data_IF_183134030811
#
_entry.id   IF_183134030811
#
_cell.length_a   1.000
_cell.length_b   1.000
_cell.length_c   1.000
_cell.angle_alpha   90.00
_cell.angle_beta   90.00
_cell.angle_gamma   90.00
#
_symmetry.space_group_name_H-M   'P 1'
#
loop_
_entity.id
_entity.type
_entity.pdbx_description
1 polymer ?
#
# COMPACT_ATOMS: atom_id res chain seq x y z
N UNK A 1 30.06 -30.42 -7.36
CA UNK A 1 30.82 -28.98 -8.04
C UNK A 1 29.64 -27.98 -8.23
N UNK A 2 30.08 -27.13 -7.49
CA UNK A 2 29.39 -25.21 -7.71
C UNK A 2 27.80 -25.84 -7.28
N UNK A 3 27.86 -25.58 -5.99
CA UNK A 3 26.65 -24.61 -5.68
C UNK A 3 26.88 -22.87 -5.98
N UNK A 4 25.67 -22.88 -6.90
CA UNK A 4 25.85 -21.57 -7.75
C UNK A 4 25.38 -20.43 -6.62
N UNK A 5 26.35 -19.11 -6.36
CA UNK A 5 26.59 -18.24 -5.81
C UNK A 5 25.72 -16.88 -6.09
N UNK A 6 24.46 -17.24 -6.29
CA UNK A 6 23.65 -16.07 -6.51
C UNK A 6 23.24 -15.94 -4.89
N UNK A 7 24.35 -15.28 -3.94
CA UNK A 7 23.67 -14.50 -3.02
C UNK A 7 23.13 -13.41 -3.35
N UNK A 8 21.97 -13.03 -2.27
CA UNK A 8 21.24 -11.87 -2.00
C UNK A 8 21.27 -10.43 -2.97
N UNK A 9 20.60 -11.55 -4.40
CA UNK A 9 19.86 -10.54 -4.97
C UNK A 9 18.37 -10.72 -4.69
N UNK A 10 18.13 -9.45 -3.50
CA UNK A 10 16.80 -9.33 -3.52
C UNK A 10 15.52 -9.39 -4.99
N UNK A 11 15.44 -10.40 -5.33
CA UNK A 11 14.39 -10.34 -6.55
C UNK A 11 12.93 -10.05 -5.78
N UNK A 12 12.95 -8.92 -6.02
CA UNK A 12 11.45 -8.47 -5.44
C UNK A 12 10.87 -8.91 -6.59
N UNK A 13 9.72 -10.44 -6.07
CA UNK A 13 8.91 -11.08 -7.11
C UNK A 13 8.46 -10.12 -7.56
N UNK A 14 8.35 -9.20 -8.38
CA UNK A 14 7.10 -8.49 -9.13
C UNK A 14 5.58 -8.66 -9.38
N UNK A 15 5.47 -9.93 -9.11
CA UNK A 15 4.58 -10.83 -9.10
C UNK A 15 3.59 -10.20 -7.81
N UNK A 16 3.92 -9.75 -6.96
CA UNK A 16 2.96 -9.32 -5.79
C UNK A 16 2.81 -7.69 -5.72
N UNK A 17 3.06 -7.31 -6.62
CA UNK A 17 2.93 -5.68 -7.27
C UNK A 17 1.55 -5.07 -7.42
N UNK A 18 0.98 -5.36 -6.99
CA UNK A 18 -0.54 -4.72 -7.22
C UNK A 18 -0.71 -3.42 -7.73
N UNK A 19 -0.56 -3.34 -8.85
CA UNK A 19 -1.18 -1.79 -10.10
C UNK A 19 -2.84 -1.93 -10.11
N UNK A 20 -3.46 -2.76 -9.64
CA UNK A 20 -4.88 -2.29 -9.70
C UNK A 20 -5.23 -1.71 -9.57
N UNK A 21 -6.05 -0.57 -10.50
CA UNK A 21 -6.82 0.72 -10.39
C UNK A 21 -7.81 0.45 -8.77
N UNK A 22 -8.65 -1.09 -9.44
CA UNK A 22 -10.13 -0.87 -8.49
C UNK A 22 -9.81 -0.76 -7.04
N UNK A 23 -8.41 -1.37 -6.90
CA UNK A 23 -7.67 -1.35 -5.76
C UNK A 23 -7.46 -0.24 -5.04
N UNK A 24 -6.91 0.70 -5.92
CA UNK A 24 -6.68 2.33 -5.26
C UNK A 24 -8.14 2.79 -4.66
N UNK A 25 -9.16 2.51 -5.79
CA UNK A 25 -10.43 3.25 -5.77
C UNK A 25 -11.13 2.97 -4.63
N UNK A 26 -11.30 1.37 -4.37
CA UNK A 26 -12.15 1.15 -3.32
C UNK A 26 -11.04 1.70 -1.88
N UNK A 27 -9.83 1.75 -1.59
CA UNK A 27 -9.68 2.39 -0.40
C UNK A 27 -9.48 3.84 -0.32
N UNK A 28 -9.69 4.46 -1.68
CA UNK A 28 -9.63 6.07 -1.13
C UNK A 28 -11.35 6.33 -1.34
N UNK A 29 -12.35 5.27 -1.24
CA UNK A 29 -13.85 5.67 -1.59
C UNK A 29 -13.98 5.16 0.05
N UNK A 30 -13.29 4.18 0.95
CA UNK A 30 -13.37 4.21 2.18
C UNK A 30 -12.90 5.29 2.77
N UNK A 31 -11.83 5.96 2.68
CA UNK A 31 -10.80 6.91 3.12
C UNK A 31 -11.59 8.14 3.16
N UNK A 32 -11.99 8.29 2.10
CA UNK A 32 -13.56 9.57 2.14
C UNK A 32 -14.55 9.64 2.99
N UNK A 33 -15.55 8.38 2.79
CA UNK A 33 -16.31 7.70 3.49
C UNK A 33 -15.81 7.79 4.98
N UNK A 34 -14.88 7.52 5.57
CA UNK A 34 -14.65 7.69 7.02
C UNK A 34 -13.86 9.02 7.36
N UNK A 35 -13.69 10.13 6.59
CA UNK A 35 -13.26 11.84 6.54
C UNK A 35 -11.75 12.06 7.03
N UNK A 36 -11.30 10.79 6.75
CA UNK A 36 -9.75 10.62 7.08
C UNK A 36 -8.90 11.52 6.01
N UNK A 37 -7.40 11.91 6.32
CA UNK A 37 -6.52 12.50 5.78
C UNK A 37 -6.18 11.42 4.62
N UNK A 38 -5.16 11.76 3.63
CA UNK A 38 -4.48 10.98 3.26
C UNK A 38 -2.90 10.61 4.03
N UNK A 39 -2.97 11.55 4.74
CA UNK A 39 -1.23 12.38 6.05
C UNK A 39 -1.99 10.92 7.04
N UNK A 40 -3.11 11.02 7.44
CA UNK A 40 -3.08 9.90 8.42
C UNK A 40 -3.20 8.69 8.05
N UNK A 41 -3.90 8.32 7.00
CA UNK A 41 -3.68 6.95 6.35
C UNK A 41 -2.52 6.39 6.14
N UNK A 42 -1.79 7.52 5.20
CA UNK A 42 -0.46 7.04 4.90
C UNK A 42 0.12 6.65 6.59
N UNK A 43 0.50 7.51 7.33
CA UNK A 43 1.23 7.63 8.80
C UNK A 43 0.75 6.24 9.60
N UNK A 44 -0.68 6.16 9.60
CA UNK A 44 -0.99 4.66 10.07
C UNK A 44 -0.76 3.24 9.78
N UNK A 45 -0.71 3.27 8.17
CA UNK A 45 -0.33 2.57 7.44
C UNK A 45 1.56 2.20 7.07
N UNK A 46 2.08 3.46 7.83
CA UNK A 46 3.59 3.08 7.22
C UNK A 46 3.94 3.41 6.09
N UNK A 47 3.07 3.96 5.10
CA UNK A 47 3.61 4.37 4.06
C UNK A 47 4.00 5.50 3.56
N UNK A 48 5.10 5.99 2.26
CA UNK A 48 5.44 7.19 2.39
C UNK A 48 4.15 8.07 1.81
N UNK A 49 3.65 9.07 1.33
CA UNK A 49 2.79 9.93 0.68
C UNK A 49 3.29 9.99 -0.75
N UNK A 50 4.49 10.01 -1.01
CA UNK A 50 5.11 9.79 -2.31
C UNK A 50 4.68 8.46 -3.00
N UNK A 51 5.07 7.77 -2.34
CA UNK A 51 4.30 6.02 -2.62
C UNK A 51 2.97 5.98 -3.18
N UNK A 52 2.27 6.52 -2.12
CA UNK A 52 0.91 6.87 -2.41
C UNK A 52 0.43 7.64 -3.53
N UNK A 53 0.72 8.70 -3.69
CA UNK A 53 0.36 9.72 -5.08
C UNK A 53 1.31 9.28 -6.29
N UNK A 54 2.13 8.07 -6.42
CA UNK A 54 2.67 7.51 -7.30
C UNK A 54 1.75 6.12 -7.48
N UNK A 55 1.25 5.30 -6.79
CA UNK A 55 0.26 4.40 -6.90
C UNK A 55 -1.10 5.07 -7.73
N UNK A 56 -1.48 6.31 -7.27
CA UNK A 56 -2.77 7.37 -7.49
C UNK A 56 -2.22 7.83 -8.84
N UNK A 57 -1.32 7.82 -9.40
CA UNK A 57 -0.57 8.17 -10.32
C UNK A 57 -0.79 6.90 -11.85
N UNK A 58 -0.86 5.82 -11.53
CA UNK A 58 -0.44 4.60 -12.05
C UNK A 58 0.81 4.53 -12.27
N UNK A 59 1.83 5.23 -11.93
CA UNK A 59 3.16 5.16 -12.35
C UNK A 59 4.25 4.49 -11.38
N UNK A 60 3.33 3.29 -10.33
CA UNK A 60 4.15 2.91 -9.39
C UNK A 60 2.74 1.41 -8.92
N UNK A 61 2.60 0.83 -8.05
CA UNK A 61 1.99 -0.38 -7.47
C UNK A 61 2.62 -0.41 -6.13
N UNK A 62 1.56 -0.91 -5.40
CA UNK A 62 2.23 -1.16 -4.01
C UNK A 62 2.14 -2.87 -3.62
N UNK A 63 2.81 -3.24 -2.88
CA UNK A 63 2.46 -4.38 -2.50
C UNK A 63 1.52 -5.23 -1.78
N UNK A 64 1.37 -6.21 -1.96
CA UNK A 64 0.04 -6.77 -0.82
C UNK A 64 -0.14 -6.47 0.35
N UNK A 65 1.22 -6.76 1.11
CA UNK A 65 1.50 -6.34 2.61
C UNK A 65 1.33 -4.98 2.85
N UNK A 66 1.40 -3.74 1.94
CA UNK A 66 1.22 -2.65 1.74
C UNK A 66 -0.84 -2.02 1.72
N UNK A 67 -1.64 -3.00 0.85
CA UNK A 67 -2.53 -2.90 0.72
C UNK A 67 -3.59 -3.54 2.13
N UNK A 68 -2.69 -4.41 2.98
CA UNK A 68 -3.46 -5.34 3.83
C UNK A 68 -2.94 -3.91 5.40
N UNK A 69 -1.72 -3.30 4.82
CA UNK A 69 -1.48 -1.99 6.16
C UNK A 69 -2.52 -0.99 5.85
N UNK A 70 -2.66 -0.26 4.80
CA UNK A 70 -3.53 0.51 4.73
C UNK A 70 -5.30 0.36 4.58
N UNK A 71 -5.64 -0.90 4.60
CA UNK A 71 -7.00 -1.83 4.76
C UNK A 71 -7.02 -1.63 6.58
N UNK A 72 -5.98 -1.96 7.46
CA UNK A 72 -6.07 -2.00 8.67
C UNK A 72 -6.05 -0.38 9.39
N UNK A 73 -5.60 -0.05 8.77
CA UNK A 73 -5.30 1.60 8.99
C UNK A 73 -6.89 2.07 8.64
N UNK A 74 -7.13 2.00 7.71
CA UNK A 74 -9.05 2.33 7.34
C UNK A 74 -9.45 1.91 8.61
N UNK A 75 -9.47 0.77 9.01
CA UNK A 75 -10.19 0.05 10.36
C UNK A 75 -10.00 0.57 12.03
N UNK A 76 -8.80 1.45 11.96
CA UNK A 76 -8.00 1.88 12.98
C UNK A 76 -8.71 3.50 12.66
N UNK A 77 -8.61 4.31 11.77
CA UNK A 77 -9.45 5.37 11.94
C UNK A 77 -10.94 5.29 12.07
N UNK A 78 -11.48 4.91 11.77
CA UNK A 78 -12.70 4.54 11.48
C UNK A 78 -13.50 4.29 12.71
N UNK A 79 -12.53 3.61 13.75
CA UNK A 79 -12.54 3.22 15.24
C UNK A 79 -12.33 4.44 16.40
N UNK A 80 -11.44 5.53 15.84
CA UNK A 80 -10.80 6.50 16.10
C UNK A 80 -12.09 7.85 16.15
N UNK A 81 -12.88 7.61 14.86
CA UNK A 81 -13.72 8.65 14.60
C UNK A 81 -15.19 8.57 15.12
N UNK A 82 -15.32 7.46 15.87
CA UNK A 82 -16.49 7.38 16.43
C UNK A 82 -16.49 7.18 18.60
#
# INVERSE_FOLDING_TARGET
>A
MARSIFRNVLIIKRAEIIKDRSVFEAIEEERVKIGATVADLCSEAGMSRQNYYRWRKGTGGIMEETRDSLTNALKRLRRDAH
#
